data_IF_209367540791
#
_entry.id   IF_209367540791
#
_cell.length_a   1.000
_cell.length_b   1.000
_cell.length_c   1.000
_cell.angle_alpha   90.00
_cell.angle_beta   90.00
_cell.angle_gamma   90.00
#
_symmetry.space_group_name_H-M   'P 1'
#
loop_
_entity.id
_entity.type
_entity.pdbx_description
1 polymer ?
#
# COMPACT_ATOMS: atom_id res chain seq x y z
N UNK A 1 3.47 -8.56 -15.12
CA UNK A 1 2.06 -8.76 -14.24
C UNK A 1 2.24 -10.63 -13.45
N UNK A 2 1.61 -10.38 -12.46
CA UNK A 2 1.61 -12.27 -12.18
C UNK A 2 0.26 -12.55 -12.01
N UNK A 3 0.16 -13.90 -12.46
CA UNK A 3 -1.47 -14.55 -12.28
C UNK A 3 -1.97 -14.73 -11.29
N UNK A 4 -3.38 -13.99 -11.31
CA UNK A 4 -4.13 -13.90 -9.79
C UNK A 4 -3.81 -12.50 -8.94
N UNK A 5 -3.25 -11.82 -9.25
CA UNK A 5 -3.01 -10.23 -9.03
C UNK A 5 -2.98 -9.18 -9.21
N UNK A 6 -4.21 -8.15 -8.97
CA UNK A 6 -4.97 -7.38 -9.81
C UNK A 6 -3.43 -5.96 -10.02
N UNK A 7 -3.55 -5.72 -11.74
CA UNK A 7 -1.92 -5.13 -11.64
C UNK A 7 -2.09 -3.71 -11.04
N UNK A 8 -3.61 -3.09 -10.53
CA UNK A 8 -3.59 -1.94 -10.11
C UNK A 8 -2.65 -1.62 -8.41
N UNK A 9 -2.70 -3.13 -7.98
CA UNK A 9 -1.63 -3.43 -6.89
C UNK A 9 -0.11 -2.97 -7.11
N UNK A 10 0.36 -2.49 -6.60
CA UNK A 10 2.04 -1.55 -6.40
C UNK A 10 2.89 -2.73 -6.34
N UNK A 11 4.11 -3.32 -7.14
CA UNK A 11 5.02 -4.09 -6.87
C UNK A 11 4.90 -4.72 -5.38
N UNK A 12 4.99 -3.42 -4.61
CA UNK A 12 5.91 -3.19 -3.43
C UNK A 12 4.67 -3.69 -2.05
N UNK A 13 3.09 -3.88 -2.85
CA UNK A 13 2.25 -4.53 -1.87
C UNK A 13 2.41 -6.24 -0.97
N UNK A 14 2.78 -6.60 -2.31
CA UNK A 14 2.40 -8.44 -1.92
C UNK A 14 3.67 -8.34 -0.93
N UNK A 15 4.63 -7.98 -1.29
CA UNK A 15 6.09 -7.85 -0.19
C UNK A 15 5.34 -7.45 1.36
N UNK A 16 4.49 -6.40 1.24
CA UNK A 16 4.31 -5.98 2.89
C UNK A 16 3.68 -6.72 3.59
N UNK A 17 2.16 -7.31 2.70
CA UNK A 17 0.95 -8.09 3.25
C UNK A 17 1.63 -9.37 4.02
N UNK A 18 2.76 -9.89 2.42
CA UNK A 18 3.19 -11.24 3.44
C UNK A 18 4.30 -10.75 4.56
N UNK A 19 5.16 -9.61 5.12
CA UNK A 19 5.77 -9.04 6.13
C UNK A 19 5.01 -8.90 7.14
N UNK A 20 3.47 -8.72 7.19
CA UNK A 20 2.43 -8.67 8.32
C UNK A 20 2.18 -9.91 8.73
N UNK A 21 1.88 -9.71 10.20
CA UNK A 21 2.14 -11.02 10.88
C UNK A 21 0.68 -10.72 11.57
N UNK A 22 0.50 -11.52 12.57
CA UNK A 22 -1.16 -11.80 13.24
C UNK A 22 -1.24 -10.43 14.03
N UNK A 23 -2.61 -9.44 14.07
CA UNK A 23 -2.51 -8.45 14.74
C UNK A 23 -1.64 -7.09 14.20
N UNK A 24 -1.08 -6.65 12.87
CA UNK A 24 -0.74 -5.54 12.06
C UNK A 24 -1.69 -4.98 11.89
N UNK A 25 -2.13 -3.92 11.69
CA UNK A 25 -2.90 -3.02 10.72
C UNK A 25 -2.54 -2.48 9.42
N UNK A 26 -3.28 -2.40 8.51
CA UNK A 26 -3.12 -1.90 7.58
C UNK A 26 -4.12 -0.71 7.40
N UNK A 27 -3.49 0.78 6.73
CA UNK A 27 -4.61 1.89 6.61
C UNK A 27 -4.92 2.16 5.33
N UNK A 28 -6.03 2.27 4.58
CA UNK A 28 -6.49 2.45 3.36
C UNK A 28 -6.99 3.61 3.59
N UNK A 29 -5.61 4.65 3.18
CA UNK A 29 -6.01 6.60 3.13
C UNK A 29 -6.32 6.87 1.97
N UNK A 30 -6.96 8.27 1.87
CA UNK A 30 -6.88 9.43 0.79
C UNK A 30 -5.85 9.94 0.50
N UNK A 31 -5.48 10.62 -0.53
CA UNK A 31 -4.59 11.63 -0.98
C UNK A 31 -4.64 12.64 0.15
N UNK A 32 -5.42 13.06 1.48
CA UNK A 32 -5.16 13.94 2.20
C UNK A 32 -5.22 13.60 4.01
N UNK A 33 -5.21 12.07 4.04
CA UNK A 33 -4.45 11.38 5.13
C UNK A 33 -3.42 12.13 5.43
N UNK A 34 -2.89 12.57 6.44
CA UNK A 34 -1.27 12.52 6.99
C UNK A 34 -0.34 11.71 7.34
N UNK A 35 -0.70 10.52 5.74
CA UNK A 35 0.38 9.35 6.05
C UNK A 35 1.59 9.52 6.44
N UNK A 36 2.73 10.58 5.63
CA UNK A 36 4.00 10.63 5.82
C UNK A 36 3.93 11.05 7.41
N UNK A 37 3.33 11.58 7.98
CA UNK A 37 3.50 11.94 9.04
C UNK A 37 2.92 10.98 10.20
N UNK A 38 1.48 10.41 10.38
CA UNK A 38 1.55 9.37 11.00
C UNK A 38 1.74 7.75 10.54
N UNK A 39 2.38 7.69 9.46
CA UNK A 39 2.86 6.07 9.32
C UNK A 39 4.46 5.65 9.91
N UNK A 40 4.27 4.30 10.01
CA UNK A 40 5.42 3.89 11.22
C UNK A 40 6.22 3.39 9.80
N UNK A 41 6.54 3.91 8.80
CA UNK A 41 7.23 3.83 7.80
C UNK A 41 6.97 3.29 6.73
N UNK A 42 6.26 2.47 6.82
CA UNK A 42 6.04 1.72 5.10
C UNK A 42 4.53 2.82 4.64
N UNK A 43 4.67 3.48 3.58
CA UNK A 43 3.92 4.11 2.77
C UNK A 43 3.98 3.75 1.30
N UNK A 44 2.37 2.79 0.83
CA UNK A 44 2.50 2.75 -0.53
C UNK A 44 1.56 3.14 -0.99
N UNK A 45 1.73 3.72 -2.23
CA UNK A 45 0.60 4.18 -3.13
C UNK A 45 0.38 3.02 -4.39
N UNK A 46 -1.05 2.82 -4.13
CA UNK A 46 -1.69 2.31 -5.04
C UNK A 46 -1.96 2.81 -6.91
N UNK A 47 -1.42 1.92 -7.86
CA UNK A 47 -1.08 2.69 -8.87
C UNK A 47 -1.75 3.01 -9.76
N UNK A 48 -3.34 3.55 -9.41
CA UNK A 48 -4.33 4.39 -9.48
C UNK A 48 -3.93 6.06 -9.17
N UNK A 49 -3.12 7.12 -10.04
CA UNK A 49 -2.90 8.61 -9.72
C UNK A 49 -2.26 8.91 -8.79
N UNK A 50 -0.90 8.73 -9.41
CA UNK A 50 -0.19 9.92 -9.03
C UNK A 50 0.24 10.35 -11.25
N UNK A 51 -0.91 10.52 -11.41
CA UNK A 51 -0.63 11.46 -13.20
C UNK A 51 -1.71 12.77 -12.72
N UNK A 52 -0.92 13.45 -11.79
CA UNK A 52 -1.13 15.28 -12.40
C UNK A 52 -0.33 15.80 -11.01
#
# INVERSE_FOLDING_TARGET
MLKGVDPLLSPEMPKLLCEMGHGDEIVLADANFAAASLGRGKLLAIAGELRK
#
